data_IF_746632277028
#
_entry.id   IF_746632277028
#
_cell.length_a   1.000
_cell.length_b   1.000
_cell.length_c   1.000
_cell.angle_alpha   90.00
_cell.angle_beta   90.00
_cell.angle_gamma   90.00
#
_symmetry.space_group_name_H-M   'P 1'
#
loop_
_entity.id
_entity.type
_entity.pdbx_description
1 polymer ?
#
# COMPACT_ATOMS: atom_id res chain seq x y z
N UNK A 1 3.21 39.49 -11.74
CA UNK A 1 3.35 38.72 -10.39
C UNK A 1 5.18 38.68 -10.62
N UNK A 2 5.52 39.49 -9.46
CA UNK A 2 7.11 40.19 -9.16
C UNK A 2 7.80 38.41 -9.04
N UNK A 3 9.11 38.33 -9.25
CA UNK A 3 9.99 37.46 -9.56
C UNK A 3 9.87 36.50 -8.01
N UNK A 4 10.23 37.74 -6.95
CA UNK A 4 10.14 37.86 -5.74
C UNK A 4 9.24 36.56 -4.63
N UNK A 5 7.61 37.49 -5.75
CA UNK A 5 6.04 36.45 -5.17
C UNK A 5 6.48 34.98 -5.97
N UNK A 6 6.72 35.04 -6.97
CA UNK A 6 6.63 33.85 -7.59
C UNK A 6 7.75 32.59 -6.59
N UNK A 7 9.12 33.38 -6.39
CA UNK A 7 10.12 32.32 -4.89
C UNK A 7 9.04 32.10 -3.84
N UNK A 8 8.53 33.32 -3.26
CA UNK A 8 7.73 33.28 -1.75
C UNK A 8 6.75 31.93 -2.27
N UNK A 9 6.10 32.06 -3.72
CA UNK A 9 4.74 30.92 -3.52
C UNK A 9 5.57 29.69 -3.70
N UNK A 10 6.47 29.62 -4.60
CA UNK A 10 6.97 28.62 -5.07
C UNK A 10 7.67 27.50 -3.80
N UNK A 11 8.31 28.49 -3.00
CA UNK A 11 9.00 28.05 -1.18
C UNK A 11 7.92 27.63 -0.23
N UNK A 12 7.13 28.09 -0.09
CA UNK A 12 5.81 27.65 0.40
C UNK A 12 5.27 26.43 -0.12
N UNK A 13 4.81 26.53 -1.34
CA UNK A 13 4.28 25.68 -2.14
C UNK A 13 5.34 24.38 -1.63
N UNK A 14 6.32 24.34 -1.92
CA UNK A 14 7.02 22.92 -1.40
C UNK A 14 7.42 22.82 -0.25
N UNK A 15 7.25 23.70 0.85
CA UNK A 15 7.18 23.35 2.19
C UNK A 15 5.32 22.74 2.60
N UNK A 16 4.79 23.69 2.04
CA UNK A 16 3.19 22.60 2.42
C UNK A 16 3.51 21.16 1.63
N UNK A 17 3.78 20.77 0.27
CA UNK A 17 4.02 19.26 0.27
C UNK A 17 4.89 18.88 0.70
N UNK A 18 6.09 19.12 1.55
CA UNK A 18 6.56 18.44 2.51
C UNK A 18 6.30 18.11 3.84
N UNK A 19 5.50 18.88 4.43
CA UNK A 19 4.69 19.55 5.96
C UNK A 19 3.79 17.93 5.46
N UNK A 20 2.77 17.71 4.08
CA UNK A 20 2.03 17.03 3.84
C UNK A 20 2.35 15.74 3.43
N UNK A 21 3.52 15.23 3.00
CA UNK A 21 4.06 14.33 2.82
C UNK A 21 4.60 13.81 4.33
N UNK A 22 5.08 14.45 5.08
CA UNK A 22 5.68 13.77 6.53
C UNK A 22 4.35 13.45 7.19
N UNK A 23 3.10 14.08 6.83
CA UNK A 23 1.99 13.54 7.76
C UNK A 23 1.50 12.33 6.87
N UNK A 24 1.28 12.39 5.85
CA UNK A 24 0.53 11.33 5.30
C UNK A 24 1.49 9.89 5.51
N UNK A 25 3.49 10.26 5.44
CA UNK A 25 3.91 8.98 6.04
C UNK A 25 3.82 8.60 7.71
N UNK A 26 3.43 9.40 8.54
CA UNK A 26 3.09 9.46 9.94
C UNK A 26 1.44 8.12 9.65
N UNK A 27 0.89 8.39 8.65
CA UNK A 27 -0.40 7.76 8.80
C UNK A 27 -0.06 6.00 7.91
N UNK A 28 0.87 6.25 7.04
CA UNK A 28 1.63 4.82 5.95
C UNK A 28 1.98 3.81 6.96
N UNK A 29 2.62 4.28 8.10
CA UNK A 29 3.90 3.65 8.69
C UNK A 29 3.12 2.52 9.51
N UNK A 30 1.85 3.31 10.64
CA UNK A 30 1.13 2.17 11.15
C UNK A 30 0.17 1.43 10.04
N UNK A 31 -0.69 1.83 9.31
CA UNK A 31 -1.35 1.18 8.54
C UNK A 31 -0.35 0.19 7.66
N UNK A 32 0.97 0.12 7.59
CA UNK A 32 1.63 -1.06 6.80
C UNK A 32 2.02 -1.77 7.87
N UNK A 33 2.04 -1.51 9.79
CA UNK A 33 2.81 -2.92 10.67
C UNK A 33 1.51 -4.33 10.42
N UNK A 34 0.55 -4.05 10.38
CA UNK A 34 0.34 -5.41 10.04
C UNK A 34 1.08 -6.49 9.20
N UNK A 35 0.95 -6.07 8.34
CA UNK A 35 1.61 -6.46 6.51
C UNK A 35 3.16 -6.95 7.31
N UNK A 36 3.89 -6.19 7.99
CA UNK A 36 5.30 -5.94 8.38
C UNK A 36 5.28 -7.51 9.35
N UNK A 37 4.39 -7.00 10.54
CA UNK A 37 4.29 -7.87 11.03
C UNK A 37 3.70 -9.36 10.55
N UNK A 38 3.05 -9.53 9.51
CA UNK A 38 3.48 -10.80 8.83
C UNK A 38 4.62 -11.54 8.64
N UNK A 39 5.61 -10.81 8.36
CA UNK A 39 6.99 -11.29 7.61
C UNK A 39 7.75 -11.70 8.50
N UNK A 40 7.23 -12.24 10.25
CA UNK A 40 7.79 -12.39 10.75
C UNK A 40 7.44 -13.80 11.15
N UNK A 41 6.29 -14.48 10.80
CA UNK A 41 5.54 -15.80 10.37
C UNK A 41 6.62 -16.64 9.65
N UNK A 42 7.24 -17.90 10.60
CA UNK A 42 8.12 -18.90 9.18
C UNK A 42 7.86 -18.94 8.26
N UNK A 43 6.40 -19.68 8.28
CA UNK A 43 6.08 -19.47 7.01
C UNK A 43 5.47 -18.90 5.57
N UNK A 44 5.38 -17.57 5.91
CA UNK A 44 5.46 -16.48 5.04
C UNK A 44 6.54 -15.71 4.89
N UNK A 45 7.50 -15.84 5.91
CA UNK A 45 9.20 -15.20 5.95
C UNK A 45 9.57 -16.23 4.86
N UNK A 46 9.46 -17.51 4.87
CA UNK A 46 9.86 -18.33 3.74
C UNK A 46 9.48 -18.29 2.56
N UNK A 47 8.45 -18.39 2.48
CA UNK A 47 7.50 -17.94 1.17
C UNK A 47 8.12 -16.66 0.60
N UNK A 48 8.35 -15.64 1.55
CA UNK A 48 8.91 -14.31 0.74
C UNK A 48 10.00 -13.76 0.27
N UNK A 49 10.92 -14.75 0.94
CA UNK A 49 12.20 -15.14 0.46
C UNK A 49 12.63 -16.21 -0.88
N UNK A 50 11.46 -16.89 -1.64
CA UNK A 50 11.71 -17.46 -2.34
C UNK A 50 11.64 -16.56 -3.90
N UNK A 51 12.22 -17.07 -5.21
CA UNK A 51 12.04 -16.93 -6.12
C UNK A 51 11.12 -16.66 -6.99
N UNK A 52 10.82 -15.18 -7.03
CA UNK A 52 9.58 -15.18 -7.97
C UNK A 52 8.66 -14.77 -7.43
N UNK A 53 8.35 -14.55 -6.17
CA UNK A 53 7.36 -13.87 -4.47
C UNK A 53 7.59 -12.35 -5.15
N UNK A 54 8.14 -11.70 -5.37
CA UNK A 54 8.08 -9.87 -5.33
C UNK A 54 7.05 -9.91 -6.69
N UNK A 55 7.54 -11.07 -7.97
CA UNK A 55 7.04 -10.86 -9.18
C UNK A 55 5.23 -11.25 -8.79
N UNK A 56 4.89 -12.15 -8.07
CA UNK A 56 3.73 -12.61 -7.95
C UNK A 56 2.98 -11.64 -6.65
N UNK A 57 3.64 -10.71 -5.92
CA UNK A 57 3.01 -9.94 -5.36
C UNK A 57 2.51 -8.51 -6.21
N UNK A 58 3.54 -8.36 -6.98
CA UNK A 58 2.64 -7.66 -7.67
C UNK A 58 1.74 -7.84 -8.98
N UNK A 59 2.01 -8.68 -9.29
CA UNK A 59 0.56 -9.74 -9.92
C UNK A 59 -0.56 -9.16 -9.52
N UNK A 60 -0.33 -9.94 -7.83
CA UNK A 60 -1.77 -9.87 -6.84
C UNK A 60 -1.95 -8.17 -6.62
N UNK A 61 -1.41 -7.35 -6.76
CA UNK A 61 -1.91 -5.36 -6.53
C UNK A 61 -2.08 -5.03 -8.02
N UNK A 62 -1.90 -5.79 -8.99
CA UNK A 62 -2.89 -5.57 -10.40
C UNK A 62 -3.76 -6.02 -10.39
N UNK A 63 -4.32 -7.23 -9.88
CA UNK A 63 -5.19 -8.18 -9.86
C UNK A 63 -6.55 -7.24 -8.79
N UNK A 64 -6.02 -6.92 -7.85
CA UNK A 64 -7.00 -5.80 -6.61
C UNK A 64 -7.22 -4.90 -7.28
N UNK A 65 -5.84 -3.71 -8.11
CA UNK A 65 -6.83 -3.01 -8.71
C UNK A 65 -7.92 -3.18 -9.89
N UNK A 66 -7.93 -3.98 -10.12
CA UNK A 66 -8.77 -4.24 -11.47
C UNK A 66 -10.06 -4.43 -10.78
N UNK A 67 -10.29 -5.38 -9.88
CA UNK A 67 -11.22 -5.99 -8.65
C UNK A 67 -12.15 -4.49 -8.74
N UNK A 68 -10.59 -3.54 -7.67
CA UNK A 68 -11.51 -2.50 -6.71
C UNK A 68 -12.05 -1.56 -8.63
N UNK A 69 -11.52 -1.14 -9.32
CA UNK A 69 -12.00 -0.47 -10.61
C UNK A 69 -13.47 -1.01 -11.33
N UNK A 70 -13.75 -2.69 -10.74
CA UNK A 70 -14.63 -3.19 -11.58
C UNK A 70 -15.93 -2.73 -10.15
N UNK A 71 -15.56 -3.42 -8.96
CA UNK A 71 -16.55 -2.49 -8.00
C UNK A 71 -17.26 -1.08 -7.83
N UNK A 72 -16.23 -0.21 -8.20
CA UNK A 72 -16.37 1.12 -8.41
C UNK A 72 -17.34 1.72 -9.69
N UNK A 73 -16.95 0.60 -10.52
CA UNK A 73 -18.09 1.03 -11.51
C UNK A 73 -19.40 0.12 -11.68
N UNK A 74 -19.29 -0.51 -10.80
CA UNK A 74 -20.83 -1.44 -10.23
C UNK A 74 -21.31 -0.45 -9.71
N UNK A 75 -20.80 0.34 -8.24
CA UNK A 75 -21.61 0.74 -7.07
C UNK A 75 -21.85 2.18 -8.42
N UNK A 76 -20.85 2.95 -9.29
CA UNK A 76 -21.62 3.92 -9.88
C UNK A 76 -22.78 3.80 -10.76
N UNK A 77 -22.70 2.51 -11.09
CA UNK A 77 -24.25 2.14 -11.70
C UNK A 77 -25.35 2.17 -10.69
N UNK A 78 -25.14 1.52 -9.55
CA UNK A 78 -26.22 1.68 -8.45
C UNK A 78 -26.29 2.83 -7.71
N UNK A 79 -25.79 4.01 -8.15
CA UNK A 79 -25.78 5.12 -7.65
C UNK A 79 -25.54 4.82 -5.44
N UNK A 80 -24.72 3.93 -5.05
CA UNK A 80 -24.00 3.88 -4.23
C UNK A 80 -22.91 4.87 -3.56
N UNK A 81 -23.28 5.80 -2.68
CA UNK A 81 -21.99 6.69 -2.23
C UNK A 81 -20.58 6.12 -2.44
N UNK A 82 -19.84 7.24 -3.57
CA UNK A 82 -18.63 6.85 -4.10
C UNK A 82 -17.39 7.24 -3.58
N UNK A 83 -17.53 8.34 -2.92
CA UNK A 83 -16.23 8.94 -1.96
C UNK A 83 -15.69 8.68 -1.53
N UNK A 84 -16.19 7.66 -0.54
CA UNK A 84 -15.28 6.30 0.22
C UNK A 84 -14.87 5.35 -0.60
N UNK A 85 -15.20 4.78 -1.83
CA UNK A 85 -15.10 4.17 -2.40
C UNK A 85 -13.08 4.65 -3.23
N UNK A 86 -13.31 5.82 -3.48
CA UNK A 86 -11.74 6.72 -4.18
C UNK A 86 -11.10 6.52 -3.14
N UNK A 87 -11.10 6.92 -1.92
CA UNK A 87 -10.29 6.25 -0.72
C UNK A 87 -9.74 5.34 -0.57
N UNK A 88 -10.25 3.88 -0.76
CA UNK A 88 -10.20 2.47 -0.66
C UNK A 88 -9.43 2.24 -1.63
N UNK A 89 -10.17 2.84 -2.97
CA UNK A 89 -8.63 2.66 -4.48
C UNK A 89 -7.34 3.02 -4.25
N UNK A 90 -7.41 4.85 -3.42
CA UNK A 90 -6.00 5.14 -3.43
C UNK A 90 -5.35 4.46 -2.00
N UNK A 91 -6.21 4.03 -1.26
CA UNK A 91 -4.78 3.46 -0.08
C UNK A 91 -4.41 2.32 -0.74
N UNK A 92 -5.31 1.08 -1.60
CA UNK A 92 -4.75 0.04 -2.15
C UNK A 92 -3.71 0.30 -3.51
N UNK A 93 -3.53 1.32 -3.70
CA UNK A 93 -2.36 1.58 -4.93
C UNK A 93 -1.65 2.05 -4.00
N UNK A 94 -1.71 2.84 -2.98
CA UNK A 94 -0.31 3.26 -1.64
C UNK A 94 -0.36 2.26 -0.82
N UNK A 95 -0.81 1.30 -0.73
CA UNK A 95 -0.38 -0.30 0.10
C UNK A 95 0.78 -1.09 -0.90
N UNK A 96 0.40 -0.82 -1.97
CA UNK A 96 1.00 -2.23 -3.17
C UNK A 96 2.08 -1.03 -3.18
N UNK A 97 2.40 -0.09 -3.36
CA UNK A 97 3.83 0.48 -3.47
C UNK A 97 4.83 0.66 -2.25
N UNK A 98 4.07 0.54 -1.66
CA UNK A 98 4.69 0.59 0.04
C UNK A 98 5.65 -0.58 0.47
N UNK A 99 4.16 -1.38 0.28
CA UNK A 99 4.50 -3.47 0.52
C UNK A 99 5.29 -3.60 -0.65
N UNK A 100 5.51 -3.82 -1.57
CA UNK A 100 6.65 -3.61 -2.65
C UNK A 100 7.69 -3.44 -2.26
N UNK A 101 7.68 -1.88 -2.03
CA UNK A 101 9.39 -1.63 -1.60
C UNK A 101 10.04 -2.27 -0.40
N UNK A 102 8.67 -1.80 0.79
CA UNK A 102 9.69 -3.07 1.63
C UNK A 102 9.94 -4.37 1.34
N UNK A 103 9.23 -5.54 0.23
CA UNK A 103 9.01 -6.69 0.36
C UNK A 103 10.68 -6.42 -0.75
N UNK A 104 11.35 -5.84 -1.48
CA UNK A 104 12.01 -5.17 -2.13
C UNK A 104 13.79 -5.22 -0.79
N UNK A 105 13.23 -4.52 -0.13
CA UNK A 105 14.55 -4.33 1.00
C UNK A 105 14.48 -5.10 2.10
N UNK A 106 13.25 -6.00 2.71
CA UNK A 106 13.48 -7.52 3.27
C UNK A 106 13.93 -8.62 2.31
N UNK A 107 14.15 -8.81 1.11
CA UNK A 107 14.18 -9.23 0.17
C UNK A 107 15.95 -9.66 0.49
N UNK A 108 16.54 -7.81 0.22
CA UNK A 108 17.60 -7.50 0.51
C UNK A 108 18.91 -7.62 1.05
N UNK A 109 18.22 -7.58 2.52
CA UNK A 109 18.41 -7.36 3.69
C UNK A 109 18.51 -8.82 4.11
N UNK A 110 17.69 -9.70 3.53
CA UNK A 110 18.23 -11.02 4.12
C UNK A 110 19.15 -11.91 3.73
N UNK A 111 19.62 -12.43 4.80
CA UNK A 111 21.11 -13.39 4.27
C UNK A 111 20.52 -14.99 3.54
N UNK A 112 19.31 -15.02 3.51
CA UNK A 112 18.96 -16.24 3.02
C UNK A 112 18.03 -16.41 2.30
N UNK A 113 19.15 -16.35 0.99
CA UNK A 113 18.17 -16.08 -0.47
C UNK A 113 18.17 -17.72 -1.13
N UNK A 114 16.44 -18.06 -0.98
CA UNK A 114 16.25 -19.03 -0.96
C UNK A 114 15.88 -19.41 -2.85
N UNK A 115 16.96 -20.24 -3.21
CA UNK A 115 16.92 -20.56 -4.83
C UNK A 115 15.51 -20.99 -5.27
N UNK A 116 14.48 -21.58 -4.33
CA UNK A 116 13.24 -22.42 -4.38
C UNK A 116 12.24 -21.59 -5.01
N UNK A 117 11.73 -21.97 -6.07
CA UNK A 117 10.67 -21.83 -6.67
C UNK A 117 9.59 -21.55 -5.80
N UNK A 118 8.25 -20.58 -5.89
CA UNK A 118 6.97 -20.61 -5.20
C UNK A 118 6.38 -21.80 -5.75
N UNK A 119 5.57 -22.50 -5.03
CA UNK A 119 5.10 -23.53 -4.92
C UNK A 119 3.45 -23.20 -5.87
N UNK A 120 2.43 -24.16 -6.52
CA UNK A 120 1.12 -23.35 -6.34
C UNK A 120 0.39 -22.87 -5.81
N UNK A 121 0.09 -23.76 -4.41
CA UNK A 121 -0.38 -23.18 -3.48
C UNK A 121 -0.08 -21.91 -2.84
N UNK A 122 1.38 -21.74 -2.69
CA UNK A 122 2.06 -20.16 -2.20
C UNK A 122 1.91 -19.71 -3.02
N UNK A 123 1.93 -19.30 -4.52
CA UNK A 123 1.28 -17.93 -5.40
C UNK A 123 -0.44 -18.26 -4.77
N UNK A 124 -1.20 -18.53 -4.71
CA UNK A 124 -2.55 -18.27 -4.56
C UNK A 124 -2.43 -17.91 -3.49
N UNK A 125 -1.53 -18.61 -2.40
CA UNK A 125 -1.70 -17.53 -1.06
C UNK A 125 -0.90 -15.96 -0.47
N UNK A 126 0.05 -16.05 -1.56
CA UNK A 126 0.57 -14.58 -1.71
C UNK A 126 -0.18 -13.66 -2.44
N UNK A 127 -0.96 -13.79 -3.33
CA UNK A 127 -2.37 -13.48 -4.12
C UNK A 127 -3.21 -12.82 -2.65
N UNK A 128 -3.70 -13.80 -2.28
CA UNK A 128 -4.81 -13.53 -0.73
C UNK A 128 -4.31 -12.59 -0.42
N UNK A 129 -3.18 -12.96 0.21
CA UNK A 129 -2.53 -12.24 1.05
C UNK A 129 -2.28 -10.53 0.82
N UNK A 130 -1.96 -10.30 -0.19
CA UNK A 130 -1.88 -9.26 -0.75
C UNK A 130 -2.93 -8.53 -0.83
N UNK A 131 -4.06 -8.89 -1.69
CA UNK A 131 -5.39 -8.74 -1.37
C UNK A 131 -6.13 -8.27 -0.21
N UNK A 132 -5.90 -9.10 0.99
CA UNK A 132 -6.16 -8.49 2.50
C UNK A 132 -5.54 -7.75 2.99
N UNK A 133 -4.60 -7.29 2.81
CA UNK A 133 -4.00 -6.04 3.43
C UNK A 133 -4.13 -4.93 2.58
N UNK A 134 -4.30 -5.35 0.95
CA UNK A 134 -4.41 -4.02 0.13
C UNK A 134 -6.49 -3.50 0.55
N UNK A 135 -7.13 -4.31 1.02
CA UNK A 135 -8.45 -4.10 1.97
C UNK A 135 -8.03 -3.54 3.09
N UNK A 136 -7.27 -4.12 4.03
CA UNK A 136 -7.16 -3.56 5.59
C UNK A 136 -6.60 -2.35 5.55
N UNK A 137 -5.13 -1.65 4.81
CA UNK A 137 -4.66 -0.77 4.46
C UNK A 137 -5.52 0.51 4.79
N UNK A 138 -6.22 0.93 3.90
CA UNK A 138 -7.08 2.43 3.53
C UNK A 138 -8.03 2.50 4.89
N UNK A 139 -8.61 1.08 5.70
CA UNK A 139 -9.25 1.41 6.96
C UNK A 139 -8.57 1.44 8.09
N UNK A 140 -7.30 0.93 7.81
CA UNK A 140 -6.11 1.39 9.09
C UNK A 140 -6.25 2.65 9.01
N UNK A 141 -5.69 3.43 7.78
CA UNK A 141 -5.51 4.75 7.48
C UNK A 141 -6.81 5.88 7.78
N UNK A 142 -8.14 5.16 7.58
CA UNK A 142 -9.22 5.66 7.68
C UNK A 142 -9.14 6.37 9.34
N UNK A 143 -9.18 5.11 10.53
CA UNK A 143 -9.50 4.99 11.93
C UNK A 143 -8.45 5.90 12.23
N UNK A 144 -7.32 5.73 12.10
CA UNK A 144 -6.14 6.32 12.29
C UNK A 144 -6.26 8.28 12.39
N UNK A 145 -6.62 8.36 10.86
CA UNK A 145 -7.29 9.95 10.33
C UNK A 145 -8.28 10.84 11.14
N UNK A 146 -9.35 9.58 11.55
CA UNK A 146 -10.57 10.23 12.65
C UNK A 146 -9.46 10.39 13.99
N UNK A 147 -9.08 9.40 14.50
CA UNK A 147 -8.98 9.57 15.44
C UNK A 147 -7.62 10.64 15.71
N UNK A 148 -6.38 11.09 14.87
CA UNK A 148 -5.85 12.46 14.83
C UNK A 148 -6.67 13.85 14.78
N UNK A 149 -8.17 13.79 13.66
CA UNK A 149 -8.66 15.31 13.65
C UNK A 149 -10.07 15.10 14.63
N UNK A 150 -10.48 14.30 14.84
CA UNK A 150 -10.90 14.22 16.40
C UNK A 150 -10.30 14.59 18.22
N UNK A 151 -8.84 15.37 17.36
CA UNK A 151 -8.30 16.13 18.64
C UNK A 151 -8.25 17.56 18.47
#
# INVERSE_FOLDING_TARGET
>A
MNVVDSFIILSKGILTAFLYSVAMFWLVIPAMLPFIFTTFIPKIHRMLLKNGSIVYWIIGGFISYIIYIVVHFVAFFFKIDIDSMYLVLLGAVIFNIYSTIYLVLFKFFSNNKQNAFLGKKEKYFLLGLNFLFALLFPTIVLIFLEMVLSI
#
